data_IF_027486275950
#
_entry.id   IF_027486275950
#
_cell.length_a   1.000
_cell.length_b   1.000
_cell.length_c   1.000
_cell.angle_alpha   90.00
_cell.angle_beta   90.00
_cell.angle_gamma   90.00
#
_symmetry.space_group_name_H-M   'P 1'
#
loop_
_entity.id
_entity.type
_entity.pdbx_description
1 polymer ?
#
# COMPACT_ATOMS: atom_id res chain seq x y z
N UNK A 1 -14.73 -19.53 11.78
CA UNK A 1 -14.17 -18.17 11.71
C UNK A 1 -12.47 -18.06 11.59
N UNK A 2 -11.71 -18.96 12.33
CA UNK A 2 -10.28 -18.67 12.49
C UNK A 2 -9.52 -19.06 11.73
N UNK A 3 -10.01 -19.97 10.57
CA UNK A 3 -9.33 -20.46 9.30
C UNK A 3 -9.74 -19.78 7.96
N UNK A 4 -10.68 -19.01 8.19
CA UNK A 4 -11.08 -17.94 7.12
C UNK A 4 -10.33 -17.33 7.01
N UNK A 5 -9.74 -16.14 7.82
CA UNK A 5 -9.15 -15.60 8.12
C UNK A 5 -7.81 -15.87 8.08
N UNK A 6 -7.09 -16.82 8.50
CA UNK A 6 -6.06 -17.21 7.64
C UNK A 6 -6.01 -17.43 6.17
N UNK A 7 -7.22 -17.85 5.46
CA UNK A 7 -6.98 -18.19 4.44
C UNK A 7 -6.91 -16.68 3.20
N UNK A 8 -7.77 -16.04 4.38
CA UNK A 8 -8.11 -14.41 3.36
C UNK A 8 -6.59 -13.44 3.47
N UNK A 9 -6.06 -13.93 4.53
CA UNK A 9 -4.60 -13.55 4.76
C UNK A 9 -3.04 -14.44 4.15
N UNK A 10 -3.60 -15.20 3.75
CA UNK A 10 -2.57 -15.69 2.88
C UNK A 10 -2.91 -15.06 1.19
N UNK A 11 -4.07 -15.53 1.28
CA UNK A 11 -4.19 -14.85 -0.25
C UNK A 11 -4.34 -13.31 -0.59
N UNK A 12 -4.45 -12.66 0.68
CA UNK A 12 -4.58 -10.80 0.28
C UNK A 12 -3.22 -10.72 0.39
N UNK A 13 -2.23 -11.29 1.57
CA UNK A 13 -0.90 -11.04 2.15
C UNK A 13 -0.25 -10.90 0.86
N UNK A 14 0.37 -11.37 -0.03
CA UNK A 14 0.73 -11.17 -1.29
C UNK A 14 0.65 -9.74 -2.01
N UNK A 15 -0.71 -9.67 -2.59
CA UNK A 15 -1.59 -8.32 -3.32
C UNK A 15 -0.87 -6.95 -2.33
N UNK A 16 -1.05 -7.43 -0.99
CA UNK A 16 -0.79 -6.05 0.08
C UNK A 16 0.98 -5.64 -0.14
N UNK A 17 1.44 -7.02 0.02
CA UNK A 17 3.25 -6.67 0.11
C UNK A 17 3.26 -6.30 -1.42
N UNK A 18 2.90 -6.75 -2.20
CA UNK A 18 3.01 -6.21 -3.86
C UNK A 18 2.77 -4.54 -3.93
N UNK A 19 1.82 -4.08 -3.73
CA UNK A 19 1.15 -2.80 -3.47
C UNK A 19 2.38 -2.47 -2.57
N UNK A 20 2.37 -2.74 -1.66
CA UNK A 20 3.01 -1.73 -0.67
C UNK A 20 4.97 -2.12 -1.39
N UNK A 21 5.18 -2.35 -1.97
CA UNK A 21 6.56 -2.61 -2.55
C UNK A 21 6.41 -1.51 -3.83
N UNK A 22 5.87 -1.18 -4.52
CA UNK A 22 5.43 -0.72 -6.18
C UNK A 22 4.93 0.86 -4.88
N UNK A 23 4.32 1.13 -4.06
CA UNK A 23 3.66 1.94 -3.26
C UNK A 23 5.20 2.65 -3.15
N UNK A 24 5.99 2.32 -1.95
CA UNK A 24 7.48 2.73 -1.49
C UNK A 24 8.37 2.74 -2.35
N UNK A 25 8.75 2.04 -3.83
CA UNK A 25 9.44 2.74 -4.95
C UNK A 25 8.91 3.74 -5.73
N UNK A 26 7.61 3.88 -5.90
CA UNK A 26 7.06 5.12 -6.30
C UNK A 26 7.35 6.74 -5.45
N UNK A 27 6.97 6.31 -4.01
CA UNK A 27 7.33 7.50 -3.29
C UNK A 27 9.04 7.67 -3.72
N UNK A 28 9.72 7.37 -3.31
CA UNK A 28 11.18 7.79 -3.47
C UNK A 28 11.19 7.90 -4.69
N UNK A 29 10.94 7.38 -5.51
CA UNK A 29 11.43 8.32 -6.72
C UNK A 29 10.67 9.48 -7.06
N UNK A 30 9.34 9.54 -6.53
CA UNK A 30 8.55 11.04 -6.67
C UNK A 30 9.37 11.57 -5.63
N UNK A 31 9.46 11.31 -4.28
CA UNK A 31 10.47 12.72 -3.48
C UNK A 31 11.63 12.69 -4.17
N UNK A 32 12.59 11.85 -4.77
CA UNK A 32 13.87 12.01 -5.55
C UNK A 32 13.93 13.17 -6.87
N UNK A 33 11.74 13.15 -7.33
CA UNK A 33 11.96 14.19 -8.40
C UNK A 33 12.02 15.65 -7.99
N UNK A 34 11.55 16.19 -6.97
CA UNK A 34 11.20 17.19 -5.88
C UNK A 34 12.85 18.21 -5.88
N UNK A 35 13.80 17.63 -5.61
CA UNK A 35 15.04 18.03 -6.13
C UNK A 35 15.58 17.92 -7.47
N UNK A 36 15.47 17.27 -8.29
CA UNK A 36 15.86 17.17 -9.12
C UNK A 36 14.88 18.40 -10.15
N UNK A 37 13.80 17.86 -10.51
CA UNK A 37 12.89 18.64 -11.45
C UNK A 37 11.53 18.53 -11.31
N UNK A 38 11.56 20.13 -10.74
CA UNK A 38 10.40 20.74 -9.71
C UNK A 38 9.05 20.38 -10.88
N UNK A 39 9.12 20.40 -12.25
CA UNK A 39 7.73 20.79 -12.73
C UNK A 39 7.75 18.96 -12.95
N UNK A 40 8.63 18.27 -13.25
CA UNK A 40 8.16 16.71 -13.53
C UNK A 40 7.78 16.37 -11.99
N UNK A 41 7.77 16.75 -10.85
CA UNK A 41 7.23 16.58 -9.59
C UNK A 41 5.91 16.85 -9.53
N UNK A 42 5.87 18.62 -9.90
CA UNK A 42 4.11 18.56 -9.77
C UNK A 42 3.29 17.99 -10.82
N UNK A 43 3.85 17.71 -12.09
CA UNK A 43 3.19 17.36 -12.89
C UNK A 43 2.27 15.75 -12.20
N UNK A 44 3.52 15.00 -12.18
CA UNK A 44 3.49 13.78 -11.13
C UNK A 44 2.74 13.85 -10.13
N UNK A 45 2.26 14.72 -9.08
CA UNK A 45 1.57 14.80 -7.93
C UNK A 45 -0.02 14.45 -7.72
N UNK A 46 -0.55 14.21 -8.84
CA UNK A 46 -1.90 13.85 -8.64
C UNK A 46 -2.00 12.47 -9.17
N UNK A 47 -1.03 11.53 -9.71
CA UNK A 47 -0.64 10.15 -9.94
C UNK A 47 -0.25 9.47 -8.75
N UNK A 48 0.87 10.87 -7.84
CA UNK A 48 1.13 10.12 -6.63
C UNK A 48 0.12 9.84 -5.70
N UNK A 49 -1.07 10.85 -5.53
CA UNK A 49 -1.61 11.13 -4.74
C UNK A 49 -3.11 9.35 -4.78
N UNK A 50 -3.16 9.39 -6.28
CA UNK A 50 -3.90 8.27 -6.52
C UNK A 50 -3.26 7.10 -6.24
N UNK A 51 -2.34 7.08 -6.17
CA UNK A 51 -1.32 5.94 -6.26
C UNK A 51 -1.37 5.37 -4.20
N UNK A 52 -1.53 6.42 -3.82
CA UNK A 52 -1.52 7.01 -2.14
C UNK A 52 -3.10 6.62 -2.16
N UNK A 53 -3.99 6.63 -2.43
CA UNK A 53 -5.37 6.63 -2.03
C UNK A 53 -5.65 4.66 -2.71
N UNK A 54 -5.07 4.35 -3.37
CA UNK A 54 -5.58 3.05 -4.08
C UNK A 54 -4.51 1.82 -2.63
N UNK A 55 -3.71 2.35 -2.42
CA UNK A 55 -2.75 1.52 -1.41
C UNK A 55 -3.59 2.10 0.01
N UNK A 56 -3.78 2.89 0.41
CA UNK A 56 -4.61 2.96 1.41
C UNK A 56 -5.72 1.91 1.18
N UNK A 57 -6.40 1.81 0.51
CA UNK A 57 -7.83 1.14 0.58
C UNK A 57 -7.32 0.25 0.48
N UNK A 58 -6.47 -0.70 -0.03
CA UNK A 58 -6.35 -1.91 0.26
C UNK A 58 -5.25 -2.18 1.49
N UNK A 59 -4.38 -1.12 1.89
CA UNK A 59 -3.56 -1.60 3.66
C UNK A 59 -4.60 -1.35 4.16
N UNK A 60 -6.01 -0.90 5.20
CA UNK A 60 -6.00 -0.70 5.46
C UNK A 60 -7.31 -1.73 5.67
N UNK A 61 -8.47 -2.33 5.16
CA UNK A 61 -8.81 -3.90 5.23
C UNK A 61 -8.07 -4.94 5.56
N UNK A 62 -6.84 -4.70 5.07
CA UNK A 62 -5.65 -5.94 5.21
C UNK A 62 -5.40 -5.90 7.01
N UNK A 63 -4.80 -4.64 7.25
CA UNK A 63 -4.75 -4.80 8.80
C UNK A 63 -5.58 -4.70 9.58
N UNK A 64 -7.03 -4.61 9.07
CA UNK A 64 -7.77 -4.99 10.26
C UNK A 64 -7.74 -6.67 10.03
N UNK A 65 -7.81 -7.12 9.14
CA UNK A 65 -8.10 -8.28 8.92
C UNK A 65 -7.06 -8.96 9.63
N UNK A 66 -5.65 -8.48 9.67
CA UNK A 66 -4.62 -8.94 10.43
C UNK A 66 -4.70 -8.72 12.08
N UNK A 67 -4.99 -7.80 12.58
CA UNK A 67 -5.31 -7.19 13.59
C UNK A 67 -6.50 -7.82 14.35
N UNK A 68 -7.31 -8.59 13.78
CA UNK A 68 -8.69 -9.38 14.56
C UNK A 68 -7.67 -10.69 14.09
N UNK A 69 -6.99 -11.26 13.55
CA UNK A 69 -6.50 -12.19 13.50
C UNK A 69 -5.35 -13.06 14.68
N UNK A 70 -4.44 -11.93 14.79
CA UNK A 70 -3.36 -11.41 15.74
C UNK A 70 -4.53 -11.63 17.43
N UNK A 71 -5.44 -10.83 17.58
CA UNK A 71 -6.30 -11.22 18.82
C UNK A 71 -6.72 -12.85 19.41
N UNK A 72 -7.30 -13.49 18.20
CA UNK A 72 -7.41 -14.74 18.70
C UNK A 72 -6.39 -16.22 18.83
N UNK A 73 -5.21 -15.43 19.06
CA UNK A 73 -4.04 -16.42 19.90
C UNK A 73 -3.91 -15.92 20.99
#
# INVERSE_FOLDING_TARGET
MKYIHILFTITLGPIYWLINVIHTKVQKWYFSQKKKDIVIWALFTPFYWILVAITFIISVPYEFLIAVTSKIH
#
